data_IF_336580388708
#
_entry.id   IF_336580388708
#
_cell.length_a   1.000
_cell.length_b   1.000
_cell.length_c   1.000
_cell.angle_alpha   90.00
_cell.angle_beta   90.00
_cell.angle_gamma   90.00
#
_symmetry.space_group_name_H-M   'P 1'
#
loop_
_entity.id
_entity.type
_entity.pdbx_description
1 polymer ?
#
# COMPACT_ATOMS: atom_id res chain seq x y z
N UNK A 1 29.58 -20.37 26.24
CA UNK A 1 29.17 -19.68 24.76
C UNK A 1 27.83 -18.29 24.75
N UNK A 2 27.82 -17.69 23.49
CA UNK A 2 26.88 -16.33 23.86
C UNK A 2 25.77 -17.31 23.00
N UNK A 3 24.34 -17.22 24.08
CA UNK A 3 23.05 -17.23 24.34
C UNK A 3 22.50 -17.08 22.89
N UNK A 4 23.02 -15.60 22.42
CA UNK A 4 22.32 -14.81 21.46
C UNK A 4 22.89 -14.67 19.75
N UNK A 5 23.87 -15.75 19.88
CA UNK A 5 24.38 -15.45 18.46
C UNK A 5 24.14 -15.27 17.59
N UNK A 6 23.16 -16.90 17.54
CA UNK A 6 22.12 -16.99 16.65
C UNK A 6 21.03 -16.50 15.76
N UNK A 7 20.04 -15.79 17.31
CA UNK A 7 18.97 -14.52 17.20
C UNK A 7 20.16 -13.10 16.32
N UNK A 8 21.14 -13.14 16.46
CA UNK A 8 21.59 -11.60 15.91
C UNK A 8 22.03 -11.79 14.71
N UNK A 9 22.48 -13.41 14.32
CA UNK A 9 22.72 -13.28 12.92
C UNK A 9 21.17 -13.22 12.21
N UNK A 10 20.43 -14.00 12.86
CA UNK A 10 19.15 -13.87 12.07
C UNK A 10 18.32 -12.83 12.53
N UNK A 11 18.62 -11.58 12.76
CA UNK A 11 18.07 -10.58 13.01
C UNK A 11 18.72 -9.51 12.29
N UNK A 12 20.03 -9.86 11.44
CA UNK A 12 21.03 -9.14 10.55
C UNK A 12 20.58 -9.70 9.38
N UNK A 13 19.87 -10.69 9.27
CA UNK A 13 19.96 -11.60 7.92
C UNK A 13 18.62 -10.93 7.58
N UNK A 14 17.88 -11.04 8.21
CA UNK A 14 16.29 -9.96 8.51
C UNK A 14 16.21 -9.01 7.92
N UNK A 15 17.02 -8.18 8.57
CA UNK A 15 17.46 -6.73 8.50
C UNK A 15 17.97 -6.43 7.15
N UNK A 16 19.23 -6.72 6.45
CA UNK A 16 19.13 -6.81 5.12
C UNK A 16 18.27 -7.25 3.99
N UNK A 17 17.65 -8.40 4.44
CA UNK A 17 16.80 -9.03 3.62
C UNK A 17 15.94 -8.30 2.83
N UNK A 18 15.31 -6.69 4.09
CA UNK A 18 14.61 -6.35 3.73
C UNK A 18 15.04 -4.43 3.63
N UNK A 19 16.37 -4.67 3.20
CA UNK A 19 16.95 -3.26 2.84
C UNK A 19 17.14 -2.15 4.27
N UNK A 20 17.30 -2.48 5.60
CA UNK A 20 16.84 -1.90 6.66
C UNK A 20 15.87 -1.33 6.98
N UNK A 21 14.36 -1.67 6.07
CA UNK A 21 12.94 -1.08 6.31
C UNK A 21 12.37 -1.30 7.58
N UNK A 22 12.69 -2.76 7.93
CA UNK A 22 12.41 -2.77 9.55
C UNK A 22 12.71 -2.88 10.69
N UNK A 23 11.50 -2.13 11.56
CA UNK A 23 11.73 -2.01 12.82
C UNK A 23 11.62 -3.32 13.75
N UNK A 24 12.23 -2.97 15.08
CA UNK A 24 12.10 -4.17 16.12
C UNK A 24 10.66 -5.03 16.02
N UNK A 25 9.63 -4.13 15.92
CA UNK A 25 8.12 -5.18 15.34
C UNK A 25 8.34 -6.03 14.73
N UNK A 26 8.53 -5.59 13.54
CA UNK A 26 8.64 -6.73 12.19
C UNK A 26 9.62 -7.69 12.08
N UNK A 27 11.01 -7.37 12.56
CA UNK A 27 12.26 -8.04 12.99
C UNK A 27 11.20 -9.28 13.98
N UNK A 28 10.59 -8.88 14.78
CA UNK A 28 10.36 -10.04 15.71
C UNK A 28 9.04 -10.70 15.04
N UNK A 29 8.12 -10.00 14.34
CA UNK A 29 7.81 -11.38 13.64
C UNK A 29 8.19 -12.12 12.49
N UNK A 30 9.10 -11.42 11.67
CA UNK A 30 9.79 -12.55 10.79
C UNK A 30 10.82 -13.36 11.41
N UNK A 31 11.60 -13.26 12.55
CA UNK A 31 11.83 -13.99 13.57
C UNK A 31 11.08 -15.05 13.76
N UNK A 32 9.93 -14.55 14.29
CA UNK A 32 9.11 -15.93 14.78
C UNK A 32 8.41 -16.98 13.46
N UNK A 33 8.21 -16.27 12.54
CA UNK A 33 7.60 -16.72 11.29
C UNK A 33 9.13 -17.65 10.54
N UNK A 34 10.67 -18.03 11.24
CA UNK A 34 11.50 -18.40 11.24
C UNK A 34 11.80 -19.20 12.25
N UNK A 35 10.71 -19.75 13.11
CA UNK A 35 10.83 -20.36 14.66
C UNK A 35 11.66 -19.67 15.44
N UNK A 36 11.90 -18.26 15.47
CA UNK A 36 12.33 -18.03 16.58
C UNK A 36 12.05 -17.16 17.54
N UNK A 37 11.65 -17.13 18.99
CA UNK A 37 10.98 -16.90 19.53
C UNK A 37 11.44 -15.82 20.16
N UNK A 38 11.31 -14.30 20.29
CA UNK A 38 12.03 -13.12 20.77
C UNK A 38 11.38 -12.25 21.38
N UNK A 39 11.18 -11.87 22.64
CA UNK A 39 10.30 -10.19 22.77
C UNK A 39 11.15 -9.36 22.32
N UNK A 40 9.89 -8.32 22.22
CA UNK A 40 10.52 -6.86 21.94
C UNK A 40 11.81 -6.69 22.25
N UNK A 41 11.87 -6.40 23.69
CA UNK A 41 13.14 -6.11 24.52
C UNK A 41 14.21 -6.33 23.87
N UNK A 42 13.98 -7.85 23.77
CA UNK A 42 15.64 -8.69 23.12
C UNK A 42 15.75 -8.47 21.97
N UNK A 43 15.11 -8.14 20.79
CA UNK A 43 15.06 -7.73 19.82
C UNK A 43 15.93 -6.47 19.53
N UNK A 44 15.26 -5.15 20.76
CA UNK A 44 15.64 -4.05 20.60
C UNK A 44 17.19 -4.01 21.10
N UNK A 45 17.61 -4.92 21.99
CA UNK A 45 19.08 -4.82 22.60
C UNK A 45 19.80 -5.76 21.52
N UNK A 46 19.38 -6.44 20.60
CA UNK A 46 20.04 -7.25 19.72
C UNK A 46 20.09 -6.19 18.62
N UNK A 47 19.88 -5.41 17.99
CA UNK A 47 19.97 -4.39 17.35
C UNK A 47 20.11 -3.31 17.65
N UNK A 48 20.22 -2.89 18.89
CA UNK A 48 21.33 -1.75 19.53
C UNK A 48 22.80 -2.75 19.06
N UNK A 49 23.24 -3.32 19.78
CA UNK A 49 24.28 -4.08 19.67
C UNK A 49 24.86 -4.40 18.20
N UNK A 50 23.96 -4.53 17.58
CA UNK A 50 24.13 -4.92 15.60
C UNK A 50 24.80 -3.18 14.91
N UNK A 51 24.45 -1.87 15.60
CA UNK A 51 24.66 -0.92 15.51
C UNK A 51 23.35 -0.64 14.72
N UNK A 52 22.28 -1.78 14.16
CA UNK A 52 21.05 -1.43 13.46
C UNK A 52 20.51 -0.81 14.18
N UNK A 53 19.58 0.26 13.08
CA UNK A 53 17.96 0.36 13.17
C UNK A 53 16.80 0.80 11.73
N UNK A 54 15.91 1.11 12.05
CA UNK A 54 14.79 1.33 10.71
C UNK A 54 15.43 2.45 10.21
N UNK A 55 15.70 2.50 8.95
CA UNK A 55 16.10 3.87 7.51
C UNK A 55 15.00 4.56 7.71
N UNK A 56 14.02 4.26 8.31
CA UNK A 56 12.46 5.01 7.57
C UNK A 56 12.53 6.82 8.32
N UNK A 57 12.53 7.49 7.49
CA UNK A 57 12.42 8.86 8.53
C UNK A 57 10.42 8.78 7.99
N UNK A 58 10.19 9.80 8.95
CA UNK A 58 8.97 9.69 9.65
C UNK A 58 8.59 11.03 8.80
N UNK A 59 8.32 11.45 7.42
CA UNK A 59 7.50 12.61 6.82
C UNK A 59 5.89 12.45 6.74
N UNK A 60 4.97 13.85 7.22
CA UNK A 60 3.73 13.92 7.34
C UNK A 60 3.09 13.97 6.01
N UNK A 61 2.00 13.04 5.43
CA UNK A 61 1.36 13.22 4.21
C UNK A 61 0.50 14.31 4.44
N UNK A 62 0.75 15.18 3.08
CA UNK A 62 -0.18 15.85 2.64
C UNK A 62 -1.18 15.92 1.30
N UNK A 63 -2.82 15.85 1.98
CA UNK A 63 -3.29 15.13 0.26
C UNK A 63 -3.35 16.64 -0.36
N UNK A 64 -3.87 16.82 -1.55
CA UNK A 64 -4.45 17.75 -2.60
C UNK A 64 -6.18 18.39 -2.78
N UNK A 65 -6.08 19.45 -2.69
CA UNK A 65 -7.35 20.11 -3.25
C UNK A 65 -8.00 19.74 -4.24
N UNK A 66 -8.71 19.43 -4.73
CA UNK A 66 -9.66 19.38 -6.29
C UNK A 66 -10.84 20.13 -6.41
N UNK A 67 -11.02 20.81 -7.50
CA UNK A 67 -12.38 21.20 -7.51
C UNK A 67 -13.63 20.33 -8.25
N UNK A 68 -14.99 21.00 -7.87
CA UNK A 68 -16.47 20.41 -7.81
C UNK A 68 -16.90 19.68 -9.14
N UNK A 69 -17.03 18.13 -9.23
CA UNK A 69 -17.60 17.71 -10.17
C UNK A 69 -18.85 17.20 -9.48
N UNK A 70 -19.56 15.49 -9.97
CA UNK A 70 -20.33 15.02 -9.39
C UNK A 70 -20.39 14.03 -8.19
N UNK A 71 -20.34 14.14 -7.40
CA UNK A 71 -20.21 13.51 -6.15
C UNK A 71 -20.99 12.37 -5.78
N UNK A 72 -20.55 11.00 -5.25
CA UNK A 72 -21.54 9.78 -4.53
C UNK A 72 -21.40 10.16 -2.96
N UNK A 73 -22.33 9.27 -2.70
CA UNK A 73 -22.58 9.07 -1.17
C UNK A 73 -21.33 8.38 -0.65
N UNK A 74 -20.92 8.19 0.90
CA UNK A 74 -19.82 7.82 1.37
C UNK A 74 -20.56 6.28 1.77
N UNK A 75 -20.36 5.75 1.00
CA UNK A 75 -21.03 4.25 1.78
C UNK A 75 -20.26 3.53 2.74
N UNK A 76 -18.43 3.61 2.72
CA UNK A 76 -18.29 2.94 4.04
C UNK A 76 -17.85 3.63 5.12
N UNK A 77 -18.62 5.09 5.24
CA UNK A 77 -18.30 5.99 6.58
C UNK A 77 -17.26 5.14 7.18
N UNK A 78 -16.04 5.10 6.70
CA UNK A 78 -14.57 4.59 7.69
C UNK A 78 -15.14 3.27 8.18
N UNK A 79 -15.78 2.62 8.30
CA UNK A 79 -15.57 0.92 8.00
C UNK A 79 -15.01 0.78 6.68
N UNK A 80 -13.82 0.68 7.12
CA UNK A 80 -12.61 -0.05 6.34
C UNK A 80 -12.63 -1.68 6.85
N UNK A 81 -12.78 -2.24 7.46
CA UNK A 81 -12.99 -3.75 7.56
C UNK A 81 -13.71 -4.30 6.55
N UNK A 82 -12.97 -5.61 5.60
CA UNK A 82 -13.77 -6.21 4.84
C UNK A 82 -13.24 -7.66 4.65
N UNK A 83 -14.59 -8.52 5.07
CA UNK A 83 -14.91 -9.58 5.70
C UNK A 83 -14.19 -10.70 4.51
N UNK A 84 -14.06 -10.44 3.38
CA UNK A 84 -14.01 -11.38 2.24
C UNK A 84 -13.20 -10.28 0.81
N UNK A 85 -11.86 -11.23 0.44
CA UNK A 85 -11.57 -10.57 -0.79
C UNK A 85 -12.34 -9.98 -2.02
N UNK A 86 -12.05 -8.57 -2.48
CA UNK A 86 -12.96 -8.04 -3.16
C UNK A 86 -14.67 -7.93 -2.93
N UNK A 87 -14.28 -7.66 -1.66
CA UNK A 87 -15.84 -6.66 -0.60
C UNK A 87 -15.52 -5.16 -1.28
N UNK A 88 -14.89 -4.79 -0.53
CA UNK A 88 -14.11 -3.07 -0.77
C UNK A 88 -12.66 -3.13 -0.99
N UNK A 89 -13.02 -1.79 -1.79
CA UNK A 89 -11.50 -1.58 -2.60
C UNK A 89 -11.64 -0.36 -2.65
N UNK A 90 -9.94 0.58 -2.30
CA UNK A 90 -10.03 1.88 -2.08
C UNK A 90 -9.03 2.91 -3.33
N UNK A 91 -9.04 3.34 -3.60
CA UNK A 91 -8.15 4.14 -4.74
C UNK A 91 -7.82 5.44 -4.96
N UNK A 92 -6.86 6.03 -4.92
CA UNK A 92 -6.39 7.52 -4.66
C UNK A 92 -5.13 7.84 -6.16
N UNK A 93 -4.86 8.68 -5.94
CA UNK A 93 -3.91 9.58 -6.66
C UNK A 93 -2.72 10.17 -5.90
N UNK A 94 -1.37 9.50 -6.17
CA UNK A 94 -0.51 10.38 -5.48
C UNK A 94 0.91 10.62 -6.65
N UNK A 95 1.28 11.56 -6.38
CA UNK A 95 2.42 12.23 -7.18
C UNK A 95 3.19 12.18 -6.34
N UNK A 96 4.83 12.03 -7.31
CA UNK A 96 6.06 11.76 -7.11
C UNK A 96 7.18 13.20 -8.22
N UNK A 97 8.07 13.54 -7.72
CA UNK A 97 8.69 14.38 -8.19
C UNK A 97 10.62 14.10 -8.58
N UNK A 98 11.07 14.09 -9.72
CA UNK A 98 12.59 13.53 -10.04
C UNK A 98 12.74 14.71 -10.66
N UNK A 99 13.39 15.71 -10.18
CA UNK A 99 14.16 16.52 -11.36
C UNK A 99 13.63 17.74 -11.96
N UNK A 100 12.32 17.86 -11.64
CA UNK A 100 11.48 18.83 -11.85
C UNK A 100 10.00 18.23 -13.08
N UNK A 101 10.15 16.71 -13.40
CA UNK A 101 9.31 15.96 -13.61
C UNK A 101 8.53 15.43 -12.58
N UNK A 102 7.29 14.78 -13.31
CA UNK A 102 6.36 14.51 -12.41
C UNK A 102 6.03 12.90 -12.81
N UNK A 103 5.85 11.99 -11.20
CA UNK A 103 5.48 10.75 -11.91
C UNK A 103 4.09 10.48 -10.87
N UNK A 104 2.78 10.14 -11.87
CA UNK A 104 1.40 9.70 -11.06
C UNK A 104 1.58 8.00 -10.84
N UNK A 105 0.95 7.81 -9.50
CA UNK A 105 0.56 6.39 -9.37
C UNK A 105 -0.39 6.47 -8.86
N UNK A 106 -1.35 5.93 -9.37
CA UNK A 106 -2.90 5.43 -9.26
C UNK A 106 -3.04 3.86 -8.90
N UNK A 107 -2.92 3.32 -7.63
CA UNK A 107 -3.45 2.15 -7.25
C UNK A 107 -5.00 1.90 -6.70
N UNK A 108 -5.03 0.59 -6.94
CA UNK A 108 -6.36 -0.21 -6.34
C UNK A 108 -6.01 -1.11 -5.25
N UNK A 109 -6.65 -0.64 -3.66
CA UNK A 109 -6.30 -1.57 -2.73
C UNK A 109 -7.19 -2.25 -2.57
N UNK A 110 -7.44 -3.54 -2.31
CA UNK A 110 -8.21 -4.37 -1.36
C UNK A 110 -8.20 -4.59 -0.22
N UNK A 111 -9.07 -4.03 0.60
CA UNK A 111 -9.19 -3.81 2.27
C UNK A 111 -9.27 -4.72 2.88
N UNK A 112 -9.46 -5.99 2.44
CA UNK A 112 -9.22 -7.39 2.99
C UNK A 112 -7.98 -7.85 3.45
N UNK A 113 -6.94 -7.55 2.59
CA UNK A 113 -5.33 -8.24 3.06
C UNK A 113 -4.75 -6.95 3.06
N UNK A 114 -5.33 -5.65 2.32
CA UNK A 114 -4.50 -4.20 2.17
C UNK A 114 -3.41 -4.55 0.92
N UNK A 115 -3.88 -5.56 -0.21
CA UNK A 115 -3.32 -5.92 -1.58
C UNK A 115 -3.45 -4.71 -2.34
N UNK A 116 -2.12 -4.46 -3.38
CA UNK A 116 -2.61 -3.64 -4.19
C UNK A 116 -2.73 -4.53 -5.61
N UNK A 117 -4.01 -4.74 -5.71
CA UNK A 117 -4.57 -5.62 -6.98
C UNK A 117 -4.12 -4.91 -7.81
N UNK A 118 -4.46 -3.79 -8.57
CA UNK A 118 -3.71 -2.64 -9.66
C UNK A 118 -3.07 -1.40 -9.51
N UNK A 119 -2.61 -1.24 -10.12
CA UNK A 119 -1.99 0.16 -10.60
C UNK A 119 -1.97 0.67 -11.73
N UNK A 120 -1.54 1.99 -11.80
CA UNK A 120 -1.09 2.56 -13.32
C UNK A 120 -0.34 3.59 -12.98
N UNK A 121 1.05 4.14 -13.50
CA UNK A 121 2.17 5.08 -13.55
C UNK A 121 2.27 5.78 -14.74
N UNK A 122 1.85 6.80 -14.71
CA UNK A 122 1.77 8.09 -15.48
C UNK A 122 2.56 9.41 -15.40
N UNK A 123 3.30 10.05 -16.35
CA UNK A 123 3.94 11.16 -16.16
C UNK A 123 2.71 12.58 -16.20
N UNK A 124 1.48 11.93 -16.61
CA UNK A 124 0.48 13.19 -16.64
C UNK A 124 -0.51 12.65 -15.88
N UNK A 125 -1.59 13.49 -15.56
CA UNK A 125 -2.32 12.65 -14.46
C UNK A 125 -3.94 12.93 -15.39
N UNK A 126 -3.88 12.06 -16.69
CA UNK A 126 -5.39 11.83 -17.46
C UNK A 126 -6.07 10.70 -17.27
N UNK A 127 -7.27 10.77 -17.52
CA UNK A 127 -8.42 10.13 -17.22
C UNK A 127 -8.03 8.41 -17.97
N UNK A 128 -6.81 8.54 -18.75
CA UNK A 128 -6.64 6.86 -19.00
C UNK A 128 -5.97 6.52 -18.07
N UNK A 129 -5.18 6.74 -17.29
CA UNK A 129 -4.63 6.37 -15.91
C UNK A 129 -5.25 5.21 -15.60
N UNK A 130 -6.49 6.18 -14.37
CA UNK A 130 -7.12 5.51 -13.41
C UNK A 130 -8.46 4.21 -14.61
N UNK A 131 -8.50 4.74 -15.94
CA UNK A 131 -9.12 3.38 -16.76
C UNK A 131 -8.48 2.58 -17.07
N UNK A 132 -7.01 2.49 -17.22
CA UNK A 132 -6.35 1.10 -17.40
C UNK A 132 -6.00 0.72 -15.61
N UNK A 133 -5.79 1.17 -14.97
CA UNK A 133 -5.76 0.69 -13.61
C UNK A 133 -6.94 0.02 -13.42
N UNK A 134 -8.63 0.65 -13.54
CA UNK A 134 -9.54 -0.39 -13.18
C UNK A 134 -9.86 -1.40 -14.18
N UNK A 135 -9.42 -1.40 -15.57
CA UNK A 135 -9.69 -2.88 -16.60
C UNK A 135 -8.86 -3.72 -15.63
N UNK A 136 -7.84 -3.65 -15.80
CA UNK A 136 -7.04 -4.54 -14.88
C UNK A 136 -7.22 -5.49 -13.62
N UNK A 137 -7.83 -4.52 -12.86
CA UNK A 137 -8.62 -4.84 -11.54
C UNK A 137 -9.61 -5.47 -11.93
N UNK A 138 -10.49 -5.15 -12.51
CA UNK A 138 -11.70 -6.08 -13.31
C UNK A 138 -11.18 -7.40 -13.93
N UNK A 139 -10.29 -7.64 -14.50
CA UNK A 139 -9.92 -8.68 -14.95
C UNK A 139 -9.56 -10.33 -13.50
N UNK A 140 -9.51 -9.55 -12.70
CA UNK A 140 -9.09 -10.56 -11.54
C UNK A 140 -10.35 -10.63 -10.85
N UNK A 141 -11.57 -10.22 -11.11
CA UNK A 141 -13.04 -10.53 -10.19
C UNK A 141 -13.69 -11.85 -10.82
N UNK A 142 -13.61 -12.64 -10.46
CA UNK A 142 -15.06 -14.01 -10.40
C UNK A 142 -16.41 -13.13 -11.18
N UNK A 143 -17.51 -13.81 -11.50
CA UNK A 143 -18.16 -13.16 -12.04
C UNK A 143 -19.43 -12.57 -11.20
N UNK A 144 -19.20 -13.15 -9.92
CA UNK A 144 -20.20 -12.76 -8.65
C UNK A 144 -19.82 -11.34 -7.80
N UNK A 145 -18.43 -11.20 -8.31
CA UNK A 145 -17.96 -10.34 -7.09
C UNK A 145 -18.31 -8.73 -7.69
N UNK A 146 -18.77 -8.35 -6.69
CA UNK A 146 -19.37 -6.90 -6.91
C UNK A 146 -18.75 -5.95 -5.83
N UNK A 147 -17.10 -5.44 -6.17
CA UNK A 147 -17.08 -4.46 -5.15
C UNK A 147 -17.17 -3.13 -4.67
N UNK A 148 -17.42 -2.63 -3.81
CA UNK A 148 -17.40 -1.09 -3.33
C UNK A 148 -16.08 -0.46 -3.85
N UNK A 149 -16.26 0.60 -4.84
CA UNK A 149 -15.20 1.11 -4.85
C UNK A 149 -14.94 2.46 -4.27
N UNK A 150 -14.13 2.70 -2.97
CA UNK A 150 -14.14 4.08 -2.51
C UNK A 150 -13.10 4.86 -3.32
N UNK A 151 -13.07 6.09 -3.29
CA UNK A 151 -12.37 7.25 -3.56
C UNK A 151 -12.21 8.52 -2.61
N UNK A 152 -11.38 9.32 -3.16
CA UNK A 152 -11.79 10.43 -2.61
C UNK A 152 -12.65 11.51 -3.66
N UNK A 153 -12.74 12.87 -3.34
CA UNK A 153 -13.48 13.69 -4.46
C UNK A 153 -12.45 14.48 -5.55
N UNK A 154 -11.41 13.10 -5.74
CA UNK A 154 -10.59 14.03 -7.22
C UNK A 154 -11.40 13.68 -8.56
N UNK A 155 -11.01 14.95 -9.08
CA UNK A 155 -11.73 15.35 -10.81
C UNK A 155 -11.93 13.56 -11.62
N UNK A 156 -11.06 13.15 -11.62
CA UNK A 156 -10.88 11.64 -12.46
C UNK A 156 -12.30 11.03 -11.92
N UNK A 157 -12.50 10.99 -10.53
CA UNK A 157 -13.01 10.02 -10.09
C UNK A 157 -14.71 10.42 -10.25
N UNK A 158 -14.81 11.87 -10.84
CA UNK A 158 -15.81 12.62 -10.88
C UNK A 158 -16.91 12.84 -12.19
N UNK A 159 -16.11 12.31 -12.95
CA UNK A 159 -16.03 12.13 -14.43
C UNK A 159 -17.46 11.26 -14.53
N UNK A 160 -18.28 11.54 -15.70
CA UNK A 160 -19.69 10.96 -16.05
C UNK A 160 -19.07 9.54 -16.89
N UNK A 161 -18.16 9.73 -17.49
CA UNK A 161 -17.61 8.66 -18.04
C UNK A 161 -17.28 7.39 -17.01
N UNK A 162 -16.56 7.99 -15.98
CA UNK A 162 -15.93 6.90 -14.92
C UNK A 162 -17.29 6.60 -14.15
N UNK A 163 -18.05 7.00 -13.97
CA UNK A 163 -19.23 6.37 -13.31
C UNK A 163 -20.04 5.61 -14.16
N UNK A 164 -20.05 5.86 -15.47
CA UNK A 164 -20.76 5.19 -16.20
C UNK A 164 -20.08 3.72 -16.19
N UNK A 165 -18.98 3.91 -16.49
CA UNK A 165 -17.93 2.83 -16.36
C UNK A 165 -17.99 1.97 -15.59
N UNK A 166 -17.90 2.76 -13.85
CA UNK A 166 -17.84 1.65 -13.01
C UNK A 166 -19.30 0.65 -12.87
N UNK A 167 -20.60 1.96 -13.02
CA UNK A 167 -21.93 0.88 -13.46
C UNK A 167 -22.24 0.25 -13.94
N UNK A 168 -21.18 0.05 -15.12
CA UNK A 168 -21.64 -0.53 -16.35
C UNK A 168 -20.63 -2.32 -16.01
N UNK A 169 -19.79 -1.78 -15.46
CA UNK A 169 -19.29 -3.32 -14.86
C UNK A 169 -19.42 -3.80 -12.79
N UNK A 170 -20.99 -3.31 -12.59
CA UNK A 170 -21.12 -3.39 -11.86
C UNK A 170 -20.54 -3.64 -10.44
N UNK A 171 -19.37 -2.26 -10.65
CA UNK A 171 -18.52 -1.28 -9.35
C UNK A 171 -19.51 -0.50 -8.49
N UNK A 172 -19.32 -0.41 -7.27
CA UNK A 172 -21.02 0.52 -6.45
C UNK A 172 -19.87 1.50 -5.96
N UNK A 173 -19.73 2.49 -6.89
CA UNK A 173 -19.06 3.92 -6.17
C UNK A 173 -19.05 4.60 -4.96
N UNK A 174 -18.17 4.95 -4.04
CA UNK A 174 -18.05 5.44 -2.82
C UNK A 174 -17.07 6.56 -3.25
N UNK A 175 -17.74 7.84 -2.24
CA UNK A 175 -16.45 8.78 -2.14
C UNK A 175 -16.35 9.11 -0.67
N UNK A 176 -15.60 9.57 -0.52
CA UNK A 176 -14.66 10.91 0.68
C UNK A 176 -15.98 11.73 1.32
N UNK A 177 -16.17 12.16 2.30
CA UNK A 177 -16.77 13.70 2.32
C UNK A 177 -15.48 14.60 1.93
N UNK A 178 -16.28 16.00 1.89
CA UNK A 178 -14.87 17.18 1.58
C UNK A 178 -14.29 17.44 2.50
N UNK A 179 -13.31 17.05 2.08
CA UNK A 179 -12.50 17.81 3.17
C UNK A 179 -11.77 17.24 4.35
N UNK A 180 -12.24 15.99 4.52
CA UNK A 180 -12.22 14.46 5.09
C UNK A 180 -10.94 13.87 4.93
N UNK A 181 -9.83 13.54 5.31
CA UNK A 181 -8.88 12.98 5.23
C UNK A 181 -9.19 11.27 6.01
N UNK A 182 -9.64 11.25 6.66
CA UNK A 182 -10.06 9.96 7.32
C UNK A 182 -11.03 8.79 6.84
N UNK A 183 -11.23 9.84 5.88
CA UNK A 183 -12.17 8.96 4.75
C UNK A 183 -11.36 8.03 3.87
N UNK A 184 -10.26 8.78 3.62
CA UNK A 184 -9.74 7.54 2.70
C UNK A 184 -8.29 7.25 3.50
N UNK A 185 -8.17 7.08 4.71
CA UNK A 185 -6.84 7.16 5.40
C UNK A 185 -5.88 6.00 5.27
N UNK A 186 -6.81 4.98 4.69
CA UNK A 186 -5.80 3.20 4.69
C UNK A 186 -4.85 3.26 2.83
N UNK A 187 -5.58 4.22 1.77
CA UNK A 187 -4.79 4.29 1.01
C UNK A 187 -3.70 5.45 1.02
N UNK A 188 -4.17 6.19 1.84
CA UNK A 188 -3.17 7.43 2.13
C UNK A 188 -1.90 6.97 2.86
N UNK A 189 -2.09 5.93 4.36
CA UNK A 189 -1.22 5.36 4.60
C UNK A 189 -0.15 4.55 3.66
N UNK A 190 -0.80 3.71 3.33
CA UNK A 190 0.08 3.28 2.09
C UNK A 190 0.84 4.07 1.17
N UNK A 191 0.19 5.30 0.80
CA UNK A 191 1.30 6.36 0.03
C UNK A 191 2.55 6.93 0.92
N UNK A 192 1.98 6.94 2.18
CA UNK A 192 2.65 7.23 3.11
C UNK A 192 4.01 6.26 3.11
N UNK A 193 4.11 5.24 3.32
CA UNK A 193 4.72 3.82 3.16
C UNK A 193 5.59 3.75 2.64
N UNK A 194 5.26 3.57 1.33
CA UNK A 194 5.44 3.82 -0.55
C UNK A 194 6.44 4.71 -0.62
N UNK A 195 6.52 6.04 0.22
CA UNK A 195 7.15 7.01 -0.10
C UNK A 195 8.33 7.17 1.17
N UNK A 196 8.04 6.75 2.34
CA UNK A 196 8.93 6.31 3.58
C UNK A 196 9.85 5.65 3.20
N UNK A 197 9.38 3.87 2.55
CA UNK A 197 10.45 2.82 2.69
C UNK A 197 11.08 2.74 1.31
N UNK A 198 10.59 3.93 -0.10
CA UNK A 198 11.28 3.64 -0.99
C UNK A 198 11.37 4.92 -1.59
N UNK A 199 10.75 5.98 -2.32
CA UNK A 199 10.62 7.07 -2.51
C UNK A 199 11.71 8.17 -2.17
N UNK A 200 11.59 8.01 -0.24
CA UNK A 200 12.45 8.78 0.16
C UNK A 200 13.91 8.01 0.55
N UNK A 201 14.21 7.34 0.38
CA UNK A 201 15.13 6.95 1.17
C UNK A 201 16.35 6.23 -0.35
N UNK A 202 16.04 6.83 -1.52
CA UNK A 202 16.80 6.67 -2.92
C UNK A 202 16.98 7.98 -3.66
N UNK A 203 18.00 8.58 -3.87
CA UNK A 203 18.02 9.58 -5.01
C UNK A 203 17.97 9.07 -6.69
N UNK A 204 16.61 9.77 -7.53
CA UNK A 204 16.57 9.16 -8.59
C UNK A 204 16.96 10.38 -9.65
N UNK A 205 17.90 9.79 -10.39
CA UNK A 205 18.54 10.82 -11.93
C UNK A 205 16.99 10.86 -12.81
N UNK A 206 16.28 10.07 -13.15
CA UNK A 206 15.47 10.26 -13.97
C UNK A 206 14.11 9.57 -13.65
N UNK A 207 12.84 9.85 -14.36
CA UNK A 207 11.38 9.31 -13.79
C UNK A 207 11.63 7.51 -14.04
N UNK A 208 11.96 7.57 -15.30
CA UNK A 208 12.15 5.54 -15.35
C UNK A 208 13.10 4.83 -14.24
N UNK A 209 13.83 5.35 -13.52
CA UNK A 209 14.38 4.70 -12.55
C UNK A 209 13.24 4.97 -11.70
N UNK A 210 13.16 5.90 -11.03
CA UNK A 210 11.67 5.91 -9.92
C UNK A 210 10.64 4.74 -10.12
N UNK A 211 10.14 4.84 -11.45
CA UNK A 211 9.15 4.15 -12.02
C UNK A 211 9.46 2.72 -11.65
N UNK A 212 10.49 2.24 -11.87
CA UNK A 212 11.05 1.02 -11.50
C UNK A 212 11.00 0.27 -10.36
N UNK A 213 11.58 0.84 -9.55
CA UNK A 213 11.91 1.34 -8.01
C UNK A 213 10.33 1.12 -7.51
N UNK A 214 9.13 1.54 -8.09
CA UNK A 214 7.91 1.63 -7.42
C UNK A 214 7.35 0.38 -8.58
N UNK A 215 7.65 -0.57 -9.23
CA UNK A 215 6.81 -1.32 -9.18
C UNK A 215 7.96 -2.74 -8.73
N UNK A 216 8.94 -2.44 -8.27
CA UNK A 216 9.72 -3.43 -7.62
C UNK A 216 9.25 -3.28 -5.99
N UNK A 217 8.91 -1.89 -5.44
CA UNK A 217 8.58 -1.71 -4.43
C UNK A 217 6.97 -2.35 -3.58
N UNK A 218 6.12 -2.43 -4.99
CA UNK A 218 4.54 -2.99 -4.78
C UNK A 218 4.52 -4.17 -4.86
N UNK A 219 5.53 -4.92 -6.16
CA UNK A 219 5.86 -6.83 -5.59
C UNK A 219 5.95 -6.92 -4.44
N UNK A 220 7.26 -6.31 -3.85
CA UNK A 220 7.83 -6.65 -2.73
C UNK A 220 6.75 -6.34 -1.74
N UNK A 221 5.93 -5.08 -1.41
CA UNK A 221 5.06 -4.87 -0.80
C UNK A 221 3.80 -5.88 -0.44
N UNK A 222 3.08 -6.57 -1.71
CA UNK A 222 2.02 -7.99 -2.17
C UNK A 222 2.78 -8.80 -1.42
N UNK A 223 4.32 -9.23 -1.67
CA UNK A 223 4.43 -11.12 -1.70
C UNK A 223 5.14 -10.83 -0.27
N UNK A 224 5.77 -10.18 -0.15
CA UNK A 224 7.20 -10.00 1.48
C UNK A 224 7.09 -9.03 2.72
N UNK A 225 6.50 -8.06 2.34
CA UNK A 225 6.13 -6.80 3.27
C UNK A 225 5.35 -7.09 4.22
N UNK A 226 5.39 -8.02 5.41
CA UNK A 226 4.77 -8.29 6.58
C UNK A 226 4.06 -7.55 7.42
N UNK A 227 2.90 -7.50 7.69
CA UNK A 227 1.90 -6.70 8.51
C UNK A 227 1.49 -7.18 10.28
N UNK A 228 2.12 -6.55 10.96
CA UNK A 228 0.91 -6.77 12.48
C UNK A 228 -0.48 -7.75 12.47
N UNK A 229 -1.26 -6.57 11.43
CA UNK A 229 -2.66 -6.69 11.07
C UNK A 229 -2.78 -7.87 10.74
N UNK A 230 -1.78 -8.96 9.76
CA UNK A 230 -2.12 -10.09 9.02
C UNK A 230 -1.52 -11.28 9.82
N UNK A 231 -0.90 -10.96 10.80
CA UNK A 231 -0.20 -11.94 12.07
C UNK A 231 1.26 -12.04 11.70
N UNK A 232 1.48 -11.24 10.63
CA UNK A 232 3.03 -11.43 10.27
C UNK A 232 3.26 -12.18 8.48
N UNK A 233 2.10 -11.93 8.13
CA UNK A 233 1.96 -12.47 6.69
C UNK A 233 2.21 -11.08 6.51
N UNK A 234 2.51 -11.58 4.77
CA UNK A 234 2.22 -9.93 3.50
C UNK A 234 1.00 -10.52 3.36
N UNK A 235 0.16 -9.40 2.52
CA UNK A 235 -0.89 -9.29 1.96
C UNK A 235 -0.99 -10.80 0.70
N UNK A 236 -0.09 -10.80 0.14
CA UNK A 236 -0.65 -12.17 -1.17
C UNK A 236 -0.44 -13.95 0.18
N UNK A 237 0.40 -13.47 1.42
CA UNK A 237 0.35 -14.59 1.84
C UNK A 237 -0.68 -14.75 3.01
N UNK A 238 -1.51 -13.75 3.42
CA UNK A 238 -2.80 -13.65 3.71
C UNK A 238 -3.93 -14.58 3.08
N UNK A 239 -3.77 -13.24 1.84
CA UNK A 239 -4.87 -13.88 1.19
C UNK A 239 -5.06 -15.49 0.78
N UNK A 240 -3.95 -16.02 0.28
CA UNK A 240 -3.82 -17.31 0.03
C UNK A 240 -3.81 -18.27 1.34
N UNK A 241 -3.46 -17.96 2.61
CA UNK A 241 -4.15 -18.62 3.97
C UNK A 241 -5.26 -19.44 4.28
N UNK A 242 -6.10 -17.86 3.43
CA UNK A 242 -7.67 -17.82 4.35
C UNK A 242 -8.52 -18.79 3.18
N UNK A 243 -7.61 -18.86 1.81
CA UNK A 243 -7.98 -19.47 0.25
C UNK A 243 -8.13 -21.28 1.06
N UNK A 244 -7.02 -21.79 2.18
CA UNK A 244 -7.00 -23.01 1.72
C UNK A 244 -7.78 -23.84 3.52
#
# INVERSE_FOLDING_TARGET
>A
PDRYQSARALVLKIYHQHKGRYGYRRIRLACRNEGVLLNGKTVRKLMKELGISSLLRVKKYRSYKGEQGRICDNLLKRNFDAKRPNEKWVTDVTEFKVNGKKLYLSPIMDLYNGEIISYNLATHPQPSMVQTMLTDALKQLSKDERPILHSDQGWQYQMSRWQRWLKDSGIVQSMSRRGNCLDNAVIESFFGTLKSECYYLNEYKNVEDLKRDIIDYINYYNQLRIKEKLGGLSPVQYRLSQAA
#
